data_IF_931388696558
#
_entry.id   IF_931388696558
#
_cell.length_a   1.000
_cell.length_b   1.000
_cell.length_c   1.000
_cell.angle_alpha   90.00
_cell.angle_beta   90.00
_cell.angle_gamma   90.00
#
_symmetry.space_group_name_H-M   'P 1'
#
loop_
_entity.id
_entity.type
_entity.pdbx_description
1 polymer ?
#
# COMPACT_ATOMS: atom_id res chain seq x y z
N UNK A 1 -26.18 -19.53 4.19
CA UNK A 1 -25.04 -20.54 4.76
C UNK A 1 -24.12 -20.95 3.32
N UNK A 2 -23.44 -20.13 2.55
CA UNK A 2 -22.50 -20.17 1.56
C UNK A 2 -21.37 -20.17 1.43
N UNK A 3 -20.81 -19.68 2.59
CA UNK A 3 -19.46 -18.49 2.90
C UNK A 3 -18.11 -20.09 3.07
N UNK A 4 -18.72 -21.20 3.78
CA UNK A 4 -17.88 -22.43 3.87
C UNK A 4 -17.51 -23.18 2.80
N UNK A 5 -17.83 -23.01 1.71
CA UNK A 5 -17.83 -23.62 0.73
C UNK A 5 -16.77 -22.95 0.01
N UNK A 6 -15.79 -21.93 0.38
CA UNK A 6 -14.58 -21.66 -0.12
C UNK A 6 -13.67 -22.33 -0.09
N UNK A 7 -13.19 -23.28 0.12
CA UNK A 7 -12.06 -24.29 0.15
C UNK A 7 -12.08 -25.34 -0.39
N UNK A 8 -12.41 -24.58 -2.17
CA UNK A 8 -11.74 -25.78 -2.70
C UNK A 8 -9.92 -25.62 -3.24
N UNK A 9 -9.65 -26.62 -3.66
CA UNK A 9 -7.85 -26.23 -3.94
C UNK A 9 -7.41 -25.00 -4.40
N UNK A 10 -8.17 -24.79 -5.63
CA UNK A 10 -8.05 -23.51 -6.69
C UNK A 10 -7.78 -22.06 -6.28
N UNK A 11 -8.48 -22.39 -4.74
CA UNK A 11 -8.86 -20.83 -4.51
C UNK A 11 -8.04 -20.41 -3.66
N UNK A 12 -7.12 -21.30 -2.54
CA UNK A 12 -6.01 -21.25 -2.23
C UNK A 12 -4.96 -20.70 -2.09
N UNK A 13 -4.63 -21.84 -3.67
CA UNK A 13 -3.43 -21.10 -4.89
C UNK A 13 -3.71 -19.27 -4.51
N UNK A 14 -4.70 -19.32 -4.97
CA UNK A 14 -5.09 -17.10 -5.36
C UNK A 14 -4.99 -16.38 -3.86
N UNK A 15 -5.39 -17.14 -2.70
CA UNK A 15 -5.42 -16.75 -1.48
C UNK A 15 -3.47 -16.28 -1.00
N UNK A 16 -2.99 -17.49 -1.54
CA UNK A 16 -1.60 -17.95 -1.52
C UNK A 16 -0.59 -16.89 -1.93
N UNK A 17 -1.09 -16.61 -3.02
CA UNK A 17 -0.60 -15.40 -4.50
C UNK A 17 -0.71 -14.01 -4.21
N UNK A 18 -2.28 -13.95 -3.69
CA UNK A 18 -2.20 -12.43 -3.40
C UNK A 18 -1.65 -12.14 -2.20
N UNK A 19 -1.88 -13.10 -0.62
CA UNK A 19 -1.01 -12.49 0.34
C UNK A 19 0.73 -12.32 0.26
N UNK A 20 0.92 -13.43 -0.61
CA UNK A 20 2.35 -12.60 -0.89
C UNK A 20 2.84 -11.64 -1.84
N UNK A 21 1.79 -11.59 -2.86
CA UNK A 21 2.22 -10.90 -4.05
C UNK A 21 1.92 -9.44 -2.62
N UNK A 22 1.02 -9.10 -2.21
CA UNK A 22 0.70 -8.32 -1.35
C UNK A 22 1.37 -7.63 -0.10
N UNK A 23 2.73 -8.55 0.19
CA UNK A 23 3.44 -8.59 1.08
C UNK A 23 4.67 -7.50 0.46
N UNK A 24 5.05 -8.48 -0.77
CA UNK A 24 6.00 -7.46 -1.35
C UNK A 24 5.71 -6.70 -1.62
N UNK A 25 4.39 -6.05 -2.51
CA UNK A 25 4.10 -4.86 -2.68
C UNK A 25 4.29 -3.93 -1.35
N UNK A 26 3.85 -4.34 -0.45
CA UNK A 26 4.24 -4.02 1.10
C UNK A 26 5.56 -3.02 0.59
N UNK A 27 6.38 -4.29 0.98
CA UNK A 27 7.93 -4.21 1.38
C UNK A 27 8.52 -3.29 0.00
N UNK A 28 8.29 -3.11 -0.93
CA UNK A 28 8.79 -2.15 -2.23
C UNK A 28 7.65 -0.81 -1.90
N UNK A 29 6.76 -0.53 -1.63
CA UNK A 29 6.00 0.75 -0.93
C UNK A 29 7.14 1.53 -0.18
N UNK A 30 7.13 0.80 1.32
CA UNK A 30 7.51 1.10 2.66
C UNK A 30 9.24 1.38 2.43
N UNK A 31 9.71 0.55 1.83
CA UNK A 31 11.47 0.62 1.55
C UNK A 31 11.56 1.31 0.73
N UNK A 32 11.38 1.25 -0.45
CA UNK A 32 11.40 1.59 -1.49
C UNK A 32 11.04 2.59 -1.67
N UNK A 33 9.53 2.84 -2.10
CA UNK A 33 9.17 4.17 -2.98
C UNK A 33 8.50 5.83 -1.53
N UNK A 34 8.85 5.06 -0.25
CA UNK A 34 8.76 5.72 0.76
C UNK A 34 10.07 6.54 1.03
N UNK A 35 11.22 5.75 0.81
CA UNK A 35 12.96 6.19 1.39
C UNK A 35 13.11 6.86 -0.04
N UNK A 36 12.46 7.00 -0.96
CA UNK A 36 12.81 7.51 -3.00
C UNK A 36 11.87 8.89 -2.83
N UNK A 37 11.23 9.18 -1.81
CA UNK A 37 9.94 10.19 -2.14
C UNK A 37 9.16 9.68 -3.46
N UNK A 38 9.54 8.47 -3.60
CA UNK A 38 8.30 8.24 -5.09
C UNK A 38 7.25 8.03 -4.55
N UNK A 39 5.58 8.09 -5.28
CA UNK A 39 4.73 7.64 -5.39
C UNK A 39 4.14 6.68 -5.97
N UNK A 40 3.77 5.31 -5.31
CA UNK A 40 2.57 4.23 -5.73
C UNK A 40 1.76 5.34 -6.81
N UNK A 41 1.29 3.79 -7.81
CA UNK A 41 0.10 4.70 -9.08
C UNK A 41 -1.24 4.04 -8.11
N UNK A 42 -2.34 4.33 -8.79
CA UNK A 42 -3.77 4.49 -8.11
C UNK A 42 -4.17 5.23 -6.72
N UNK A 43 -4.92 4.60 -6.09
CA UNK A 43 -5.41 4.84 -4.74
C UNK A 43 -4.04 5.01 -3.69
N UNK A 44 -3.41 3.81 -3.58
CA UNK A 44 -2.54 4.36 -2.82
C UNK A 44 -1.23 5.05 -3.24
N UNK A 45 -1.32 5.64 -4.24
CA UNK A 45 -0.20 6.71 -4.48
C UNK A 45 -1.21 8.06 -4.05
N UNK A 46 -2.10 8.26 -4.55
CA UNK A 46 -3.21 9.50 -4.16
C UNK A 46 -2.91 9.70 -2.52
N UNK A 47 -3.37 8.19 -1.33
CA UNK A 47 -3.15 8.42 -0.45
C UNK A 47 -2.00 8.61 0.11
N UNK A 48 -0.57 8.46 -0.69
CA UNK A 48 0.61 8.98 0.23
C UNK A 48 0.70 10.38 -0.65
N UNK A 49 0.06 10.71 -1.76
CA UNK A 49 0.01 12.47 -1.87
C UNK A 49 -0.76 13.18 -0.93
N UNK A 50 -1.86 12.76 -0.21
CA UNK A 50 -2.55 13.35 0.17
C UNK A 50 -1.46 13.45 1.90
N UNK A 51 -1.30 12.25 2.29
CA UNK A 51 -0.47 12.24 3.15
C UNK A 51 0.58 13.57 3.44
N UNK A 52 1.10 13.05 2.57
CA UNK A 52 2.53 14.43 2.02
C UNK A 52 2.46 15.46 1.95
N UNK A 53 1.57 16.00 1.54
CA UNK A 53 0.73 17.32 1.32
C UNK A 53 0.49 17.84 3.05
N UNK A 54 -0.50 17.15 3.73
CA UNK A 54 -0.83 17.38 5.17
C UNK A 54 0.29 17.60 6.05
N UNK A 55 1.30 16.38 5.51
CA UNK A 55 2.45 16.38 6.64
C UNK A 55 3.01 17.88 6.72
N UNK A 56 3.10 18.46 5.10
CA UNK A 56 3.81 19.80 5.08
C UNK A 56 2.67 21.10 5.75
N UNK A 57 1.30 20.44 6.34
CA UNK A 57 0.69 21.76 6.78
C UNK A 57 1.29 21.54 8.73
N UNK A 58 2.28 20.12 8.96
CA UNK A 58 2.02 20.32 10.09
C UNK A 58 1.24 19.16 11.10
N UNK A 59 0.70 18.08 9.89
CA UNK A 59 -0.80 17.16 10.31
C UNK A 59 -0.08 16.06 9.64
N UNK A 60 0.71 14.89 11.04
CA UNK A 60 1.04 14.19 11.33
C UNK A 60 0.00 12.99 10.73
N UNK A 61 -0.20 12.08 10.33
CA UNK A 61 -1.50 11.39 9.86
C UNK A 61 -0.79 10.41 9.20
N UNK A 62 -1.08 8.72 9.48
CA UNK A 62 0.13 7.96 8.66
C UNK A 62 -0.77 7.58 7.37
N UNK A 63 -0.61 7.88 6.35
CA UNK A 63 -0.85 7.35 5.01
C UNK A 63 -1.67 6.16 5.06
N UNK A 64 -1.11 4.93 5.63
CA UNK A 64 -2.07 3.39 6.22
C UNK A 64 -3.96 4.09 6.45
N UNK A 65 -3.50 4.97 6.69
CA UNK A 65 -5.68 5.48 7.15
C UNK A 65 -5.98 6.08 6.12
N UNK A 66 -5.59 7.14 5.17
CA UNK A 66 -5.56 7.26 4.07
C UNK A 66 -5.86 6.11 2.86
N UNK A 67 -5.52 5.72 2.56
CA UNK A 67 -5.45 3.89 2.29
C UNK A 67 -6.74 3.13 2.67
N UNK A 68 -6.87 3.35 3.51
CA UNK A 68 -7.94 2.10 3.92
C UNK A 68 -9.36 3.23 3.57
N UNK A 69 -9.09 4.57 4.12
CA UNK A 69 -10.96 5.56 3.65
C UNK A 69 -10.82 5.30 2.30
N UNK A 70 -9.78 5.24 1.12
CA UNK A 70 -9.84 5.77 -0.23
C UNK A 70 -10.28 4.23 -0.66
N UNK A 71 -9.66 3.26 -0.14
CA UNK A 71 -10.10 2.11 -0.63
C UNK A 71 -11.75 2.04 -0.23
N UNK A 72 -12.71 2.01 0.81
CA UNK A 72 -14.02 1.88 1.06
C UNK A 72 -14.92 1.80 -0.15
N UNK A 73 -14.51 3.49 -0.65
CA UNK A 73 -15.71 3.49 -2.45
C UNK A 73 -15.53 2.62 -3.20
N UNK A 74 -14.16 2.42 -3.22
CA UNK A 74 -14.13 1.04 -4.45
C UNK A 74 -14.65 -0.27 -4.22
N UNK A 75 -14.05 -0.78 -2.55
CA UNK A 75 -14.76 -1.79 -2.22
C UNK A 75 -16.56 -1.48 -2.24
N UNK A 76 -17.47 -0.55 -2.55
CA UNK A 76 -18.94 -0.63 -2.30
C UNK A 76 -18.88 -0.67 -3.57
N UNK A 77 -18.04 0.23 -4.91
CA UNK A 77 -17.68 0.02 -6.28
C UNK A 77 -18.28 -1.74 -6.85
N UNK A 78 -17.21 -2.42 -6.29
CA UNK A 78 -16.62 -3.60 -6.25
C UNK A 78 -17.67 -4.68 -6.25
N UNK A 79 -18.31 -3.88 -5.21
CA UNK A 79 -19.51 -5.31 -4.55
C UNK A 79 -20.78 -4.89 -5.46
N UNK A 80 -21.00 -3.83 -5.88
CA UNK A 80 -22.46 -3.77 -6.68
C UNK A 80 -21.66 -4.22 -8.35
N UNK A 81 -20.61 -3.76 -8.53
CA UNK A 81 -20.55 -3.45 -10.12
C UNK A 81 -19.76 -4.65 -10.79
N UNK A 82 -18.44 -5.80 -10.32
CA UNK A 82 -17.86 -6.54 -10.75
C UNK A 82 -18.14 -8.50 -9.53
N UNK A 83 -18.29 -8.62 -8.22
CA UNK A 83 -18.75 -9.85 -7.91
C UNK A 83 -18.60 -9.60 -6.24
N UNK A 84 -19.28 -10.45 -5.84
CA UNK A 84 -19.37 -10.73 -4.32
C UNK A 84 -17.71 -11.59 -4.06
N UNK A 85 -17.30 -11.89 -4.48
CA UNK A 85 -15.88 -12.74 -4.53
C UNK A 85 -14.85 -12.27 -4.79
N UNK A 86 -15.07 -11.45 -5.94
CA UNK A 86 -13.66 -10.04 -6.13
C UNK A 86 -13.80 -9.34 -5.44
N UNK A 87 -14.76 -8.48 -4.63
CA UNK A 87 -14.84 -7.07 -3.65
C UNK A 87 -14.38 -7.96 -1.86
N UNK A 88 -14.44 -9.59 -1.65
CA UNK A 88 -13.98 -9.98 -0.27
C UNK A 88 -12.20 -10.47 -0.73
N UNK A 89 -12.28 -10.74 -2.36
CA UNK A 89 -10.19 -10.95 -1.92
C UNK A 89 -9.78 -9.24 -1.88
N UNK A 90 -10.37 -8.55 -2.65
CA UNK A 90 -10.25 -7.25 -3.07
C UNK A 90 -10.31 -6.49 -1.51
N UNK A 91 -11.10 -7.05 -0.65
CA UNK A 91 -11.24 -6.03 1.04
C UNK A 91 -9.97 -7.11 1.92
N UNK A 92 -9.66 -8.29 1.34
CA UNK A 92 -8.90 -9.34 2.39
C UNK A 92 -7.72 -8.73 2.13
N UNK A 93 -7.28 -8.65 0.74
CA UNK A 93 -6.37 -7.72 0.20
C UNK A 93 -5.59 -6.08 0.44
N UNK A 94 -6.50 -5.55 0.64
CA UNK A 94 -6.57 -4.14 1.48
C UNK A 94 -5.64 -4.00 2.92
N UNK A 95 -6.79 -5.19 3.87
CA UNK A 95 -6.64 -5.50 5.04
C UNK A 95 -5.48 -5.74 5.27
N UNK A 96 -4.97 -6.83 4.58
CA UNK A 96 -3.48 -7.06 4.46
C UNK A 96 -2.56 -6.46 4.51
N UNK A 97 -2.97 -5.45 3.23
CA UNK A 97 -1.73 -4.18 2.88
C UNK A 97 -1.40 -3.03 4.08
N UNK A 98 -2.56 -2.86 4.75
CA UNK A 98 -3.00 -1.75 6.07
C UNK A 98 -2.18 -2.25 6.92
N UNK A 99 -2.39 -3.47 7.19
CA UNK A 99 -1.95 -3.90 8.84
C UNK A 99 0.00 -4.34 8.41
N UNK A 100 0.34 -4.70 7.12
CA UNK A 100 1.75 -5.02 6.43
C UNK A 100 2.43 -3.95 6.53
N UNK A 101 1.62 -2.20 5.93
CA UNK A 101 2.58 -1.29 5.94
C UNK A 101 3.07 -0.51 7.51
N UNK A 102 1.27 -0.54 8.11
CA UNK A 102 1.74 -0.26 10.05
C UNK A 102 2.79 -0.76 10.68
N UNK A 103 3.04 -2.29 10.20
CA UNK A 103 4.24 -3.30 10.75
C UNK A 103 5.47 -2.82 10.50
N UNK A 104 5.64 -2.30 8.96
CA UNK A 104 6.81 -2.09 8.45
C UNK A 104 6.96 -0.40 8.83
N UNK A 105 6.05 0.33 8.55
CA UNK A 105 6.09 1.36 9.03
C UNK A 105 6.95 1.31 10.69
N UNK A 106 6.59 0.84 11.59
CA UNK A 106 6.92 0.64 12.82
C UNK A 106 8.36 0.29 12.98
N UNK A 107 8.58 -1.13 12.28
CA UNK A 107 10.05 -1.54 11.80
C UNK A 107 11.09 -0.10 11.54
N UNK A 108 10.24 0.32 10.69
CA UNK A 108 11.62 1.68 10.15
C UNK A 108 11.49 2.68 11.28
N UNK A 109 10.68 3.01 11.73
CA UNK A 109 10.92 4.19 12.87
C UNK A 109 11.73 3.41 13.90
N UNK A 110 11.57 2.48 14.34
CA UNK A 110 12.82 1.72 14.88
C UNK A 110 14.33 1.70 14.22
N UNK A 111 14.74 2.06 13.41
CA UNK A 111 15.37 2.06 12.44
C UNK A 111 16.17 0.94 11.82
N UNK A 112 15.17 -0.09 11.51
CA UNK A 112 15.27 -0.78 10.01
C UNK A 112 15.11 -0.23 9.27
N UNK A 113 15.95 -0.13 8.32
CA UNK A 113 15.86 0.50 7.02
C UNK A 113 16.79 0.10 6.06
N UNK A 114 16.49 -1.24 5.56
CA UNK A 114 17.72 -2.03 4.91
C UNK A 114 18.13 -1.53 3.19
N UNK A 115 17.63 -0.19 3.07
CA UNK A 115 18.19 0.15 1.25
C UNK A 115 18.18 1.76 2.05
N UNK A 116 18.38 2.24 3.12
CA UNK A 116 18.49 3.70 3.12
C UNK A 116 19.94 4.28 3.24
N UNK A 117 20.83 3.31 3.44
CA UNK A 117 22.25 3.49 3.37
C UNK A 117 22.28 3.65 1.23
N UNK A 118 21.42 2.62 1.19
CA UNK A 118 21.94 3.40 -0.83
C UNK A 118 21.31 4.11 -1.01
N UNK A 119 20.23 4.47 -0.66
CA UNK A 119 19.29 5.90 -1.13
C UNK A 119 19.69 6.74 -0.36
N UNK A 120 20.44 7.23 0.68
CA UNK A 120 21.46 8.38 1.14
C UNK A 120 22.37 8.65 0.53
N UNK A 121 23.47 7.73 -0.39
CA UNK A 121 24.53 7.96 -1.50
C UNK A 121 23.70 8.52 -2.29
N UNK A 122 22.65 8.23 -2.87
CA UNK A 122 21.46 9.15 -4.08
C UNK A 122 20.95 10.11 -3.57
N UNK A 123 21.54 11.03 -2.16
CA UNK A 123 20.81 12.06 -1.54
C UNK A 123 21.19 13.76 -2.33
N UNK A 124 21.42 13.80 -3.32
CA UNK A 124 22.16 14.68 -4.34
C UNK A 124 20.76 15.22 -5.02
N UNK A 125 20.39 13.96 -5.60
CA UNK A 125 18.50 13.90 -6.33
C UNK A 125 17.65 13.50 -5.64
N UNK A 126 17.15 13.46 -4.06
CA UNK A 126 16.22 12.53 -4.24
C UNK A 126 14.85 13.72 -3.87
N UNK A 127 15.06 15.04 -3.17
CA UNK A 127 13.78 15.94 -3.46
C UNK A 127 12.98 15.94 -5.00
N UNK A 128 13.30 14.80 -5.79
CA UNK A 128 12.65 15.07 -7.42
C UNK A 128 12.42 14.09 -7.66
N UNK A 129 12.56 12.51 -6.87
CA UNK A 129 11.86 11.67 -7.81
C UNK A 129 10.29 11.53 -7.31
N UNK A 130 9.80 11.96 -6.37
CA UNK A 130 8.14 12.28 -6.77
C UNK A 130 8.10 12.61 -7.96
N UNK A 131 8.50 13.90 -7.92
CA UNK A 131 8.04 15.36 -8.96
C UNK A 131 8.24 14.28 -10.53
N UNK A 132 9.71 13.88 -10.83
CA UNK A 132 10.16 13.23 -11.95
C UNK A 132 8.69 12.40 -12.41
N UNK A 133 8.05 11.61 -11.62
CA UNK A 133 7.02 10.26 -11.97
C UNK A 133 5.77 11.00 -12.45
N UNK A 134 5.28 12.48 -12.13
CA UNK A 134 4.64 13.67 -12.28
C UNK A 134 4.47 13.96 -13.48
N UNK A 135 5.77 14.33 -14.16
CA UNK A 135 6.41 14.86 -15.56
C UNK A 135 6.26 13.47 -16.29
N UNK A 136 5.78 12.53 -16.53
CA UNK A 136 5.77 11.19 -17.77
C UNK A 136 4.47 11.38 -17.64
#
# INVERSE_FOLDING_TARGET
MRILAFFKKRDVSVITGMALGTIIYCMGVVWLLDLGAFYASGVTGISQLISGILERFGVTISKSIFIAILNIPLFIIGWKGVSKRFAILSLSSVALQVVTIAILEYFVTKGFDPFLEIIQDANELPKQGGLLMLSI
#
